data_IF_514385774390
#
_entry.id   IF_514385774390
#
_cell.length_a   1.000
_cell.length_b   1.000
_cell.length_c   1.000
_cell.angle_alpha   90.00
_cell.angle_beta   90.00
_cell.angle_gamma   90.00
#
_symmetry.space_group_name_H-M   'P 1'
#
loop_
_entity.id
_entity.type
_entity.pdbx_description
1 polymer ?
#
# COMPACT_ATOMS: atom_id res chain seq x y z
N UNK A 1 6.49 12.44 11.26
CA UNK A 1 6.53 12.06 10.51
C UNK A 1 7.81 10.61 11.27
N UNK A 2 6.51 9.58 10.78
CA UNK A 2 7.57 7.88 11.25
C UNK A 2 8.30 8.19 10.51
N UNK A 3 9.43 8.35 10.81
CA UNK A 3 10.83 8.19 10.10
C UNK A 3 11.61 7.16 8.98
N UNK A 4 10.99 6.03 9.76
CA UNK A 4 11.51 4.25 9.24
C UNK A 4 10.18 3.74 8.62
N UNK A 5 9.21 3.75 7.83
CA UNK A 5 8.33 3.68 6.86
C UNK A 5 9.61 2.40 5.74
N UNK A 6 9.78 1.95 5.62
CA UNK A 6 10.56 0.52 4.81
C UNK A 6 9.93 0.24 4.06
N UNK A 7 10.31 0.01 2.87
CA UNK A 7 9.42 -0.98 2.05
C UNK A 7 10.83 -1.94 1.41
N UNK A 8 10.27 -3.18 1.83
CA UNK A 8 11.02 -4.24 1.46
C UNK A 8 10.62 -5.05 0.17
N UNK A 9 11.55 -5.20 -0.96
CA UNK A 9 11.23 -5.11 -1.94
C UNK A 9 11.71 -7.21 -2.04
N UNK A 10 10.70 -7.82 -2.25
CA UNK A 10 10.95 -9.16 -2.75
C UNK A 10 10.95 -9.63 -4.04
N UNK A 11 11.96 -9.96 -4.92
CA UNK A 11 12.25 -10.77 -6.02
C UNK A 11 11.57 -12.24 -5.69
N UNK A 12 10.75 -12.98 -6.67
CA UNK A 12 10.24 -14.30 -6.49
C UNK A 12 10.08 -14.50 -7.84
N UNK A 13 10.35 -16.12 -8.24
CA UNK A 13 9.98 -16.80 -9.11
C UNK A 13 10.96 -15.95 -10.51
N UNK A 14 11.99 -15.76 -10.49
CA UNK A 14 12.70 -15.39 -11.37
C UNK A 14 13.65 -16.88 -11.92
N UNK A 15 13.24 -16.78 -13.17
CA UNK A 15 14.09 -18.28 -13.33
C UNK A 15 15.51 -17.94 -13.75
N UNK A 16 16.43 -16.93 -13.65
CA UNK A 16 17.61 -16.96 -13.23
C UNK A 16 18.12 -17.07 -11.89
N UNK A 17 17.28 -16.88 -11.02
CA UNK A 17 17.63 -17.01 -9.19
C UNK A 17 17.04 -18.43 -8.97
N UNK A 18 15.86 -18.92 -9.14
CA UNK A 18 14.56 -20.07 -9.16
C UNK A 18 15.10 -21.03 -9.96
N UNK A 19 16.18 -22.18 -9.69
CA UNK A 19 16.37 -23.60 -10.78
C UNK A 19 15.12 -24.18 -10.98
N UNK A 20 13.18 -23.84 -9.95
CA UNK A 20 12.26 -24.19 -10.01
C UNK A 20 11.05 -23.67 -9.84
N UNK A 21 9.97 -23.74 -11.17
CA UNK A 21 9.10 -23.22 -10.65
C UNK A 21 8.39 -23.26 -9.57
N UNK A 22 7.92 -22.61 -9.05
CA UNK A 22 6.71 -23.03 -7.39
C UNK A 22 5.99 -21.89 -7.62
N UNK A 23 4.78 -22.82 -7.13
CA UNK A 23 3.66 -21.91 -7.27
C UNK A 23 3.84 -20.78 -6.04
N UNK A 24 3.34 -19.79 -6.51
CA UNK A 24 3.37 -18.38 -5.81
C UNK A 24 3.27 -18.14 -4.45
N UNK A 25 1.64 -19.31 -4.73
CA UNK A 25 0.61 -19.00 -3.12
C UNK A 25 1.02 -18.94 -1.84
N UNK A 26 1.55 -20.53 -1.64
CA UNK A 26 1.40 -20.73 -0.12
C UNK A 26 3.27 -20.10 0.21
N UNK A 27 3.99 -20.66 -0.49
CA UNK A 27 5.51 -20.37 -0.25
C UNK A 27 5.67 -19.15 0.11
N UNK A 28 4.97 -17.98 -0.78
CA UNK A 28 5.32 -16.62 -0.44
C UNK A 28 4.36 -16.26 1.09
N UNK A 29 3.74 -16.79 1.12
CA UNK A 29 2.63 -16.64 2.75
C UNK A 29 3.93 -17.23 3.73
N UNK A 30 4.27 -18.46 4.21
CA UNK A 30 4.94 -18.73 4.83
C UNK A 30 6.50 -17.88 5.22
N UNK A 31 7.13 -17.63 3.68
CA UNK A 31 8.13 -16.75 3.45
C UNK A 31 7.42 -15.64 4.02
N UNK A 32 6.87 -14.79 3.72
CA UNK A 32 6.47 -13.43 4.46
C UNK A 32 6.14 -13.27 6.26
N UNK A 33 5.28 -14.09 6.60
CA UNK A 33 4.64 -14.69 8.05
C UNK A 33 5.90 -14.93 8.66
N UNK A 34 6.44 -16.31 8.12
CA UNK A 34 7.20 -17.09 8.99
C UNK A 34 8.43 -16.47 9.45
N UNK A 35 8.92 -16.05 7.83
CA UNK A 35 10.67 -16.14 7.92
C UNK A 35 10.83 -13.94 7.95
N UNK A 36 9.84 -13.19 7.63
CA UNK A 36 10.20 -12.24 7.21
C UNK A 36 9.42 -11.28 8.68
N UNK A 37 8.54 -11.83 8.76
CA UNK A 37 7.96 -10.96 10.33
C UNK A 37 7.77 -11.57 11.37
N UNK A 38 8.25 -12.57 11.35
CA UNK A 38 8.19 -14.14 12.44
C UNK A 38 9.55 -14.10 12.73
N UNK A 39 10.90 -13.55 12.26
CA UNK A 39 12.17 -13.00 12.66
C UNK A 39 12.45 -11.72 13.25
N UNK A 40 11.42 -10.73 13.32
CA UNK A 40 11.62 -9.44 13.77
C UNK A 40 12.28 -8.47 12.53
N UNK A 41 13.06 -9.18 11.21
CA UNK A 41 13.67 -9.10 10.03
C UNK A 41 13.28 -7.53 9.60
N UNK A 42 12.05 -7.19 9.88
CA UNK A 42 11.17 -5.79 9.70
C UNK A 42 10.42 -5.54 10.33
N UNK A 43 10.11 -4.21 10.97
CA UNK A 43 8.92 -3.63 12.00
C UNK A 43 7.60 -3.68 11.26
N UNK A 44 6.47 -3.57 12.28
CA UNK A 44 4.99 -3.93 12.15
C UNK A 44 4.97 -2.97 10.95
N UNK A 45 5.47 -1.59 11.29
CA UNK A 45 5.04 -0.59 10.58
C UNK A 45 5.64 -0.48 8.67
N UNK A 46 6.57 -1.64 8.53
CA UNK A 46 7.07 -1.65 7.24
C UNK A 46 6.28 -2.55 6.06
N UNK A 47 6.11 -2.10 4.71
CA UNK A 47 5.23 -2.71 3.96
C UNK A 47 6.50 -3.67 2.83
N UNK A 48 5.65 -4.89 2.23
CA UNK A 48 6.41 -5.60 1.43
C UNK A 48 5.92 -5.67 0.33
N UNK A 49 6.72 -5.36 -0.90
CA UNK A 49 6.34 -5.91 -2.12
C UNK A 49 6.99 -6.89 -3.10
N UNK A 50 6.18 -8.13 -3.22
CA UNK A 50 6.92 -9.22 -3.99
C UNK A 50 7.00 -8.39 -5.32
N UNK A 51 7.63 -9.10 -6.53
CA UNK A 51 8.53 -8.62 -7.84
C UNK A 51 8.11 -9.73 -8.33
N UNK A 52 7.11 -9.88 -9.05
CA UNK A 52 7.38 -11.61 -10.12
C UNK A 52 7.32 -11.29 -11.44
N UNK A 53 7.98 -11.84 -11.98
CA UNK A 53 8.34 -12.32 -13.40
C UNK A 53 7.00 -13.28 -14.35
N UNK A 54 6.32 -12.88 -13.88
CA UNK A 54 4.52 -13.44 -14.76
C UNK A 54 3.56 -12.81 -14.69
N UNK A 55 2.65 -12.99 -15.61
CA UNK A 55 1.53 -12.09 -15.75
C UNK A 55 0.68 -12.40 -14.05
N UNK A 56 0.50 -11.45 -13.49
CA UNK A 56 -0.49 -11.35 -11.86
C UNK A 56 -1.86 -11.78 -12.25
N UNK A 57 -2.03 -13.13 -11.95
CA UNK A 57 -3.49 -13.77 -11.91
C UNK A 57 -4.91 -12.94 -10.98
N UNK A 58 -6.01 -12.80 -11.28
CA UNK A 58 -6.97 -12.58 -9.97
C UNK A 58 -6.71 -13.66 -8.98
N UNK A 59 -6.43 -15.06 -9.13
CA UNK A 59 -6.05 -15.51 -7.62
C UNK A 59 -5.01 -14.90 -6.87
N UNK A 60 -4.09 -14.71 -7.60
CA UNK A 60 -2.46 -14.00 -7.11
C UNK A 60 -3.18 -12.94 -6.25
N UNK A 61 -3.82 -11.63 -6.77
CA UNK A 61 -4.41 -10.59 -6.15
C UNK A 61 -5.20 -11.01 -5.05
N UNK A 62 -6.51 -12.02 -4.82
CA UNK A 62 -7.13 -12.77 -4.05
C UNK A 62 -6.35 -12.94 -2.84
N UNK A 63 -5.36 -13.63 -3.31
CA UNK A 63 -4.41 -14.80 -2.08
C UNK A 63 -3.84 -13.42 -1.52
N UNK A 64 -3.19 -12.06 -1.78
CA UNK A 64 -2.52 -11.14 -1.19
C UNK A 64 -3.35 -10.38 -0.91
N UNK A 65 -4.82 -10.17 -1.07
CA UNK A 65 -5.74 -9.73 -0.05
C UNK A 65 -6.14 -10.09 0.93
N UNK A 66 -6.27 -11.34 0.71
CA UNK A 66 -6.63 -12.40 2.31
C UNK A 66 -5.25 -12.41 2.90
N UNK A 67 -4.22 -12.45 2.67
CA UNK A 67 -2.66 -12.14 3.84
C UNK A 67 -2.61 -11.12 4.35
N UNK A 68 -3.10 -9.53 3.47
CA UNK A 68 -3.52 -8.80 3.95
C UNK A 68 -4.43 -8.56 4.96
N UNK A 69 -5.72 -9.34 5.22
CA UNK A 69 -6.68 -9.34 5.86
C UNK A 69 -5.89 -9.91 7.38
N UNK A 70 -5.32 -11.33 6.96
CA UNK A 70 -4.70 -11.99 8.27
C UNK A 70 -3.79 -11.16 8.94
N UNK A 71 -2.60 -10.51 8.08
CA UNK A 71 -2.02 -9.68 8.87
C UNK A 71 -2.69 -8.47 9.74
N UNK A 72 -3.54 -7.57 9.17
CA UNK A 72 -4.02 -6.59 9.69
C UNK A 72 -4.78 -7.07 10.75
N UNK A 73 -5.67 -8.36 11.02
CA UNK A 73 -6.40 -8.80 12.28
C UNK A 73 -5.15 -9.75 13.21
N UNK A 74 -4.07 -10.12 12.91
CA UNK A 74 -2.65 -10.10 13.89
C UNK A 74 -2.35 -8.93 14.75
N UNK A 75 -2.34 -8.02 14.15
CA UNK A 75 -1.87 -6.42 14.20
C UNK A 75 -2.82 -6.08 15.35
N UNK A 76 -4.34 -6.37 15.09
CA UNK A 76 -5.11 -6.08 16.14
C UNK A 76 -5.54 -6.55 17.09
N UNK A 77 -5.05 -7.92 17.07
CA UNK A 77 -5.19 -9.20 18.47
C UNK A 77 -3.83 -8.68 19.32
N UNK A 78 -2.50 -8.53 18.42
CA UNK A 78 -1.34 -8.81 19.28
C UNK A 78 -0.83 -6.69 19.61
N UNK A 79 -1.96 -5.78 18.87
CA UNK A 79 -0.84 -4.58 19.65
C UNK A 79 0.44 -4.51 18.17
N UNK A 80 0.58 -3.06 18.16
CA UNK A 80 1.69 -2.82 18.00
C UNK A 80 2.96 -3.10 18.87
N UNK A 81 4.30 -3.22 18.34
CA UNK A 81 5.84 -3.60 19.29
C UNK A 81 5.69 -2.57 19.90
N UNK A 82 6.24 -2.70 21.43
CA UNK A 82 6.27 -1.35 22.24
C UNK A 82 7.66 -0.42 21.67
N UNK A 83 8.20 -1.09 20.91
CA UNK A 83 9.22 0.40 20.07
C UNK A 83 8.42 0.87 19.26
N UNK A 84 7.53 0.83 18.64
CA UNK A 84 6.75 1.73 17.52
C UNK A 84 5.51 2.48 18.31
N UNK A 85 5.07 1.64 19.45
CA UNK A 85 4.47 2.49 20.21
C UNK A 85 5.13 3.70 20.89
N UNK A 86 6.22 3.36 21.72
CA UNK A 86 6.94 4.25 22.07
C UNK A 86 7.67 5.44 20.66
N UNK A 87 7.93 5.09 19.31
CA UNK A 87 8.02 6.16 18.63
C UNK A 87 6.44 7.05 18.41
N UNK A 88 5.56 6.82 18.67
CA UNK A 88 4.33 7.36 18.46
C UNK A 88 4.05 8.19 19.27
N UNK A 89 4.64 7.88 20.25
CA UNK A 89 4.15 8.94 21.37
C UNK A 89 5.17 9.85 21.57
N UNK A 90 6.66 9.34 21.13
CA UNK A 90 7.95 10.62 20.81
C UNK A 90 7.51 11.72 19.71
N UNK A 91 6.64 11.07 18.55
CA UNK A 91 5.96 12.30 18.03
C UNK A 91 4.99 13.00 17.70
N UNK A 92 3.97 12.19 19.13
CA UNK A 92 3.15 13.18 19.42
C UNK A 92 1.87 13.02 18.25
N UNK A 93 1.80 11.49 18.15
CA UNK A 93 0.99 11.25 17.28
C UNK A 93 0.05 10.30 17.69
N UNK A 94 -1.38 10.51 17.56
CA UNK A 94 -1.95 9.34 17.85
C UNK A 94 -2.56 8.46 17.05
N UNK A 95 -2.84 7.36 17.49
CA UNK A 95 -3.14 5.71 16.38
C UNK A 95 -5.03 6.08 16.30
N UNK A 96 -5.29 6.00 15.12
CA UNK A 96 -6.41 6.25 14.67
C UNK A 96 -6.91 7.99 14.38
N UNK A 97 -6.31 8.84 14.67
CA UNK A 97 -5.87 10.30 14.20
C UNK A 97 -5.10 10.55 13.65
N UNK A 98 -3.85 10.05 13.71
CA UNK A 98 -3.07 10.56 12.33
C UNK A 98 -2.18 9.07 11.41
N UNK A 99 -2.24 8.50 12.69
CA UNK A 99 -2.06 6.81 11.70
C UNK A 99 -3.16 5.88 11.94
N UNK A 100 -3.48 5.15 10.82
CA UNK A 100 -4.53 3.99 11.35
C UNK A 100 -3.53 2.80 10.99
N UNK A 101 -3.89 1.28 11.62
CA UNK A 101 -3.43 0.32 11.46
C UNK A 101 -3.67 -0.67 10.34
N UNK A 102 -4.64 0.00 9.34
CA UNK A 102 -4.39 -0.17 8.13
C UNK A 102 -3.05 0.28 7.01
N UNK A 103 -2.33 0.89 8.04
CA UNK A 103 -1.12 1.29 6.80
C UNK A 103 0.45 0.43 7.30
N UNK A 104 0.21 -0.45 8.07
CA UNK A 104 0.84 -1.12 9.00
C UNK A 104 0.77 -2.41 8.16
N UNK A 105 2.08 -3.12 7.74
CA UNK A 105 2.29 -4.73 7.18
C UNK A 105 1.28 -4.80 6.09
N UNK A 106 1.34 -4.05 4.91
CA UNK A 106 0.84 -4.05 3.71
C UNK A 106 1.94 -4.53 3.08
N UNK A 107 1.46 -6.09 2.36
CA UNK A 107 1.54 -6.71 0.86
C UNK A 107 1.49 -6.54 -0.05
N UNK A 108 2.05 -6.20 -1.10
CA UNK A 108 1.72 -5.30 -2.21
C UNK A 108 2.38 -6.44 -3.46
N UNK A 109 1.83 -6.92 -4.91
CA UNK A 109 2.04 -7.91 -5.87
C UNK A 109 2.30 -7.08 -6.85
N UNK A 110 3.29 -6.94 -7.80
CA UNK A 110 3.83 -6.55 -8.81
C UNK A 110 4.37 -7.64 -9.96
N UNK A 111 4.35 -6.99 -11.12
CA UNK A 111 4.82 -7.85 -11.98
C UNK A 111 6.25 -6.80 -12.79
N UNK A 112 7.36 -7.76 -13.03
CA UNK A 112 8.33 -7.14 -13.45
C UNK A 112 8.45 -5.69 -14.28
N UNK A 113 7.21 -5.94 -15.81
CA UNK A 113 7.31 -5.06 -16.47
C UNK A 113 6.88 -4.11 -16.06
N UNK A 114 5.86 -3.81 -15.58
CA UNK A 114 5.11 -2.91 -14.68
C UNK A 114 5.88 -1.86 -13.84
N UNK A 115 7.25 -2.79 -12.98
CA UNK A 115 8.25 -1.56 -12.01
C UNK A 115 8.91 -0.94 -13.32
N UNK A 116 9.12 -1.79 -14.37
CA UNK A 116 10.59 -1.11 -15.04
C UNK A 116 9.98 -0.04 -16.07
N UNK A 117 9.09 -0.02 -16.35
CA UNK A 117 8.66 0.85 -17.74
C UNK A 117 7.86 2.23 -17.17
N UNK A 118 8.62 2.48 -16.12
CA UNK A 118 8.79 4.41 -15.10
C UNK A 118 6.78 4.45 -15.56
N UNK A 119 6.20 3.85 -15.24
CA UNK A 119 4.61 4.34 -15.69
C UNK A 119 4.26 5.71 -14.62
N UNK A 120 5.17 6.57 -13.60
CA UNK A 120 4.86 7.45 -13.06
C UNK A 120 5.36 8.54 -13.54
N UNK A 121 6.75 8.31 -14.52
CA UNK A 121 7.36 9.29 -15.68
C UNK A 121 6.53 9.18 -17.23
N UNK A 122 5.66 8.84 -16.88
CA UNK A 122 4.91 8.92 -18.58
C UNK A 122 4.18 10.11 -18.60
N UNK A 123 4.17 10.35 -19.79
CA UNK A 123 3.27 12.12 -19.91
C UNK A 123 1.79 12.01 -19.68
N UNK A 124 0.97 11.44 -19.91
CA UNK A 124 -0.18 11.01 -19.76
C UNK A 124 -0.68 10.13 -18.73
N UNK A 125 0.28 9.85 -17.44
CA UNK A 125 0.07 9.97 -16.27
C UNK A 125 0.13 10.80 -15.12
N UNK A 126 -0.88 11.30 -14.61
CA UNK A 126 -1.02 12.25 -14.16
C UNK A 126 -0.88 12.36 -12.66
N UNK A 127 -0.08 13.16 -11.90
CA UNK A 127 0.26 13.38 -10.28
C UNK A 127 -0.82 12.60 -9.51
N UNK A 128 -0.23 11.70 -8.84
CA UNK A 128 -0.46 11.10 -7.92
C UNK A 128 0.09 11.42 -6.24
N UNK A 129 -0.78 11.82 -5.13
CA UNK A 129 -0.33 12.07 -4.18
C UNK A 129 -1.47 11.39 -3.24
N UNK A 130 -0.81 10.18 -2.54
CA UNK A 130 -1.49 9.73 -0.90
C UNK A 130 -1.70 10.60 0.20
N UNK A 131 -2.82 10.94 0.50
CA UNK A 131 -3.08 11.36 1.56
C UNK A 131 -4.08 10.38 2.55
N UNK A 132 -3.54 10.54 3.83
CA UNK A 132 -3.82 9.52 4.87
C UNK A 132 -3.99 9.84 6.21
N UNK A 133 -3.91 11.20 6.59
CA UNK A 133 -3.90 11.82 7.63
C UNK A 133 -5.50 12.45 7.74
N UNK A 134 -6.29 11.89 8.64
CA UNK A 134 -7.83 12.23 8.85
C UNK A 134 -7.98 13.66 8.83
N UNK A 135 -7.24 14.58 9.75
CA UNK A 135 -7.85 16.29 9.34
C UNK A 135 -7.51 16.47 7.91
N UNK A 136 -6.55 16.12 6.72
CA UNK A 136 -6.39 16.91 5.47
C UNK A 136 -7.63 15.63 5.06
N UNK A 137 -8.37 14.66 4.95
CA UNK A 137 -9.05 14.02 4.46
C UNK A 137 -10.44 14.63 4.90
N UNK A 138 -10.76 15.31 6.00
CA UNK A 138 -12.27 15.72 6.64
C UNK A 138 -12.06 16.78 5.49
N UNK A 139 -10.85 17.83 5.87
CA UNK A 139 -10.87 18.74 5.11
C UNK A 139 -11.15 18.39 3.63
N UNK A 140 -10.91 17.48 3.00
CA UNK A 140 -10.98 17.86 1.50
C UNK A 140 -12.54 17.27 1.38
N UNK A 141 -13.01 15.89 2.34
CA UNK A 141 -14.55 15.85 2.18
C UNK A 141 -15.16 17.32 2.44
N UNK A 142 -14.97 17.89 3.57
CA UNK A 142 -15.81 19.01 3.45
C UNK A 142 -15.74 20.25 2.18
N UNK A 143 -14.72 20.56 1.66
CA UNK A 143 -13.93 21.04 0.34
C UNK A 143 -15.03 20.42 -0.67
N UNK A 144 -14.95 19.03 -1.01
CA UNK A 144 -16.15 18.79 -1.80
C UNK A 144 -17.44 18.86 -1.80
N UNK A 145 -17.94 19.21 -0.06
CA UNK A 145 -19.27 18.56 -0.12
C UNK A 145 -19.63 17.08 -0.13
N UNK A 146 -18.79 15.77 0.39
CA UNK A 146 -19.10 14.55 -0.19
C UNK A 146 -18.82 13.65 1.35
N UNK A 147 -19.25 13.00 1.47
CA UNK A 147 -18.81 11.88 2.03
C UNK A 147 -17.84 10.77 1.46
N UNK A 148 -17.16 9.96 2.44
CA UNK A 148 -15.61 8.86 1.71
C UNK A 148 -16.32 8.10 0.77
N UNK A 149 -17.82 7.76 0.94
CA UNK A 149 -18.10 6.54 0.20
C UNK A 149 -18.84 7.03 -1.67
N UNK A 150 -19.31 8.68 -1.45
CA UNK A 150 -19.70 9.12 -2.54
C UNK A 150 -18.22 9.64 -3.35
N UNK A 151 -17.13 9.67 -3.10
CA UNK A 151 -15.65 9.90 -3.69
C UNK A 151 -15.96 8.85 -5.13
N UNK A 152 -15.13 8.81 -5.61
CA UNK A 152 -14.61 7.99 -6.66
C UNK A 152 -13.78 7.19 -6.32
N UNK A 153 -13.87 5.76 -6.88
CA UNK A 153 -12.73 4.75 -5.98
C UNK A 153 -11.51 4.43 -7.32
N UNK A 154 -10.61 4.28 -5.98
CA UNK A 154 -9.66 3.35 -6.95
C UNK A 154 -9.16 1.88 -6.29
N UNK A 155 -9.05 1.12 -7.02
CA UNK A 155 -8.39 -0.20 -6.79
C UNK A 155 -7.66 -0.42 -5.74
N UNK A 156 -7.37 -1.03 -5.08
CA UNK A 156 -6.03 -1.17 -4.00
C UNK A 156 -5.24 -2.23 -5.00
N UNK A 157 -5.86 -2.82 -5.96
CA UNK A 157 -5.22 -3.95 -7.45
C UNK A 157 -4.69 -2.67 -7.93
N UNK A 158 -5.13 -1.87 -8.59
CA UNK A 158 -4.39 -0.58 -9.20
C UNK A 158 -3.03 -0.60 -9.09
N UNK A 159 -2.08 -0.23 -10.47
CA UNK A 159 -0.82 -0.70 -10.44
C UNK A 159 0.05 0.97 -9.31
N UNK A 160 -0.74 1.72 -10.14
CA UNK A 160 -0.75 3.15 -9.09
C UNK A 160 -0.93 2.47 -7.41
N UNK A 161 -2.01 2.63 -7.11
CA UNK A 161 -2.47 2.19 -5.60
C UNK A 161 -1.34 1.58 -5.16
N UNK A 162 -0.64 0.11 -5.85
CA UNK A 162 0.47 -0.14 -5.68
C UNK A 162 1.49 0.46 -5.31
N UNK A 163 2.39 1.25 -6.51
CA UNK A 163 3.60 1.85 -6.36
C UNK A 163 3.28 3.10 -5.02
N UNK A 164 2.50 3.81 -4.96
CA UNK A 164 1.97 4.51 -4.33
C UNK A 164 1.57 3.87 -2.67
N UNK A 165 1.44 2.53 -2.67
CA UNK A 165 1.06 1.85 -1.42
C UNK A 165 -0.31 2.48 -0.90
N UNK A 166 -0.99 2.57 -1.60
CA UNK A 166 -2.30 3.29 -0.82
C UNK A 166 -2.73 1.99 -0.15
N UNK A 167 -3.66 2.26 1.09
CA UNK A 167 -4.42 1.43 2.02
C UNK A 167 -5.65 1.69 1.97
N UNK A 168 -6.75 0.33 2.29
CA UNK A 168 -7.97 0.65 2.20
C UNK A 168 -8.42 2.04 3.04
N UNK A 169 -9.17 3.19 2.28
CA UNK A 169 -9.64 4.08 2.93
C UNK A 169 -8.75 5.69 3.00
N UNK A 170 -7.57 5.48 2.59
CA UNK A 170 -6.75 6.44 1.88
C UNK A 170 -7.52 7.28 0.76
N UNK A 171 -7.31 8.69 0.61
CA UNK A 171 -7.61 9.32 0.04
C UNK A 171 -6.57 9.60 -1.48
N UNK A 172 -6.67 9.33 -2.70
CA UNK A 172 -5.70 9.53 -3.83
C UNK A 172 -6.11 10.46 -4.64
N UNK A 173 -5.20 12.10 -4.64
CA UNK A 173 -5.33 12.99 -4.97
C UNK A 173 -4.59 13.54 -6.46
N UNK A 174 -4.93 13.58 -7.41
CA UNK A 174 -4.91 13.13 -8.77
C UNK A 174 -4.77 14.76 -9.19
N UNK A 175 -3.46 15.11 -9.34
CA UNK A 175 -3.60 16.69 -10.52
C UNK A 175 -4.19 16.73 -11.72
N UNK A 176 -5.26 16.59 -12.45
CA UNK A 176 -5.33 16.88 -13.63
C UNK A 176 -5.36 18.05 -14.38
N UNK A 177 -5.10 17.98 -15.63
CA UNK A 177 -4.68 18.97 -16.48
C UNK A 177 -5.93 19.40 -17.36
N UNK A 178 -6.52 20.07 -17.75
CA UNK A 178 -7.95 20.53 -18.33
C UNK A 178 -7.83 22.07 -19.47
N UNK A 179 -7.69 22.04 -20.67
CA UNK A 179 -8.01 22.81 -21.10
C UNK A 179 -8.79 24.58 -20.81
N UNK A 180 -10.09 23.65 -20.42
CA UNK A 180 -10.89 24.77 -19.63
C UNK A 180 -10.37 25.30 -18.41
N UNK A 181 -9.89 24.68 -17.46
CA UNK A 181 -9.89 24.78 -16.17
C UNK A 181 -8.42 25.10 -15.48
N UNK A 182 -7.22 24.67 -16.53
CA UNK A 182 -6.12 24.53 -16.07
C UNK A 182 -5.59 23.17 -15.37
N UNK A 183 -4.99 23.52 -14.36
CA UNK A 183 -4.75 22.35 -13.15
C UNK A 183 -5.68 22.74 -12.16
N UNK A 184 -6.49 20.56 -11.93
CA UNK A 184 -7.25 21.02 -10.62
C UNK A 184 -7.38 19.41 -10.07
N UNK A 185 -7.22 19.63 -8.61
CA UNK A 185 -7.38 18.47 -8.07
C UNK A 185 -8.40 17.32 -8.24
N UNK A 186 -8.52 16.04 -8.46
CA UNK A 186 -9.55 15.20 -8.11
C UNK A 186 -8.96 13.93 -7.56
N UNK A 187 -10.08 14.02 -6.30
CA UNK A 187 -10.05 13.20 -5.27
C UNK A 187 -10.77 11.70 -5.84
N UNK A 188 -10.02 10.58 -5.06
CA UNK A 188 -10.17 9.09 -5.11
C UNK A 188 -9.83 8.64 -4.01
N UNK A 189 -10.93 7.66 -3.54
CA UNK A 189 -10.74 6.74 -2.59
C UNK A 189 -10.41 5.62 -2.90
N UNK A 190 -9.52 5.28 -1.92
CA UNK A 190 -8.58 3.39 -1.88
C UNK A 190 -9.65 3.19 -1.53
N UNK A 191 -10.33 1.79 -2.22
CA UNK A 191 -11.10 0.36 -1.64
C UNK A 191 -10.29 -1.01 -2.12
#
# INVERSE_FOLDING_TARGET
>A
KITNYRLLILYYNFKEIDKVSQKVNDKIRDKIIKEIYGTNYINDCDSIMVIVDEKITESMENYISKLNIELQNDLSQTGLTKEISDELISLNMELNNDISLRHFKNVYILNIDSWTNKLMKQSLVHEHKCIRDKKSIDEILTKCNATINQLPIILKTDIISKIKRLSTGDICEITRVSLKCGKYPFYRVCK
#
